data_IF_040480392892
#
_entry.id   IF_040480392892
#
_cell.length_a   1.000
_cell.length_b   1.000
_cell.length_c   1.000
_cell.angle_alpha   90.00
_cell.angle_beta   90.00
_cell.angle_gamma   90.00
#
_symmetry.space_group_name_H-M   'P 1'
#
loop_
_entity.id
_entity.type
_entity.pdbx_description
1 polymer ?
#
# COMPACT_ATOMS: atom_id res chain seq x y z
N UNK A 1 -10.53 -5.47 -10.86
CA UNK A 1 -10.95 -4.64 -12.04
C UNK A 1 -11.24 -5.61 -13.03
N UNK A 2 -12.35 -4.61 -13.41
CA UNK A 2 -12.95 -4.83 -14.81
C UNK A 2 -12.23 -5.45 -15.95
N UNK A 3 -11.80 -6.24 -17.12
CA UNK A 3 -10.77 -6.54 -17.60
C UNK A 3 -10.92 -5.36 -19.12
N UNK A 4 -12.27 -5.73 -19.41
CA UNK A 4 -12.57 -4.73 -20.55
C UNK A 4 -12.21 -3.32 -20.01
N UNK A 5 -12.92 -3.06 -19.30
CA UNK A 5 -12.96 -1.69 -19.14
C UNK A 5 -10.99 -0.73 -18.70
N UNK A 6 -10.58 -1.67 -17.82
CA UNK A 6 -9.10 -1.84 -18.22
C UNK A 6 -8.39 -1.32 -19.36
N UNK A 7 -8.56 -2.67 -20.13
CA UNK A 7 -7.59 -2.25 -21.57
C UNK A 7 -8.36 -1.29 -22.26
N UNK A 8 -9.39 -1.26 -21.85
CA UNK A 8 -9.93 0.47 -22.78
C UNK A 8 -9.44 1.19 -22.92
N UNK A 9 -8.85 2.18 -21.33
CA UNK A 9 -8.47 2.96 -20.57
C UNK A 9 -6.87 2.72 -20.82
N UNK A 10 -6.67 1.88 -20.83
CA UNK A 10 -4.77 1.65 -20.86
C UNK A 10 -5.01 1.67 -22.46
N UNK A 11 -5.60 1.25 -23.53
CA UNK A 11 -5.67 1.94 -25.06
C UNK A 11 -5.00 3.24 -25.36
N UNK A 12 -6.21 3.69 -24.48
CA UNK A 12 -6.98 5.50 -24.57
C UNK A 12 -5.42 6.15 -24.27
N UNK A 13 -4.82 5.79 -23.10
CA UNK A 13 -3.52 6.42 -22.30
C UNK A 13 -2.39 5.67 -22.62
N UNK A 14 -2.34 4.85 -23.76
CA UNK A 14 -1.03 4.13 -23.88
C UNK A 14 -0.34 3.97 -22.61
N UNK A 15 -1.28 2.93 -21.31
CA UNK A 15 -0.74 3.23 -19.95
C UNK A 15 -0.20 4.25 -19.47
N UNK A 16 0.25 5.57 -20.13
CA UNK A 16 0.42 6.86 -19.39
C UNK A 16 -0.33 6.84 -18.47
N UNK A 17 -0.02 7.48 -16.89
CA UNK A 17 -0.40 7.89 -15.96
C UNK A 17 0.20 9.17 -15.17
N UNK A 18 -0.71 9.92 -14.46
CA UNK A 18 -0.30 11.37 -14.06
C UNK A 18 0.92 10.92 -13.81
N UNK A 19 1.92 11.69 -13.59
CA UNK A 19 3.42 12.00 -12.84
C UNK A 19 3.38 13.24 -11.94
N UNK A 20 4.55 12.77 -11.08
CA UNK A 20 4.71 13.48 -10.25
C UNK A 20 6.34 13.69 -9.69
N UNK A 21 6.84 14.46 -8.81
CA UNK A 21 8.06 14.38 -8.33
C UNK A 21 8.47 14.61 -7.07
N UNK A 22 8.85 14.18 -6.09
CA UNK A 22 9.56 13.80 -4.81
C UNK A 22 10.77 14.46 -4.26
N UNK A 23 11.55 15.59 -4.79
CA UNK A 23 13.06 16.07 -3.78
C UNK A 23 12.85 16.00 -2.44
N UNK A 24 14.32 15.24 -2.49
CA UNK A 24 14.53 15.60 -0.86
C UNK A 24 16.00 16.72 -1.15
N UNK A 25 15.24 17.71 -0.26
CA UNK A 25 16.45 19.20 -0.40
C UNK A 25 16.95 18.94 1.04
N UNK A 26 18.27 19.45 0.25
CA UNK A 26 19.27 19.38 1.68
C UNK A 26 19.22 20.23 2.65
N UNK A 27 18.33 21.52 2.94
CA UNK A 27 17.75 22.33 4.13
C UNK A 27 16.07 22.65 3.52
N UNK A 28 15.77 23.25 4.25
CA UNK A 28 14.30 23.87 4.20
C UNK A 28 14.51 25.26 3.22
N UNK A 29 15.20 25.38 2.91
CA UNK A 29 15.62 26.52 1.80
C UNK A 29 15.22 25.85 0.04
N UNK A 30 15.35 24.85 0.11
CA UNK A 30 14.63 24.22 -1.14
C UNK A 30 15.64 24.29 -1.75
N UNK A 31 16.47 24.97 -2.35
CA UNK A 31 17.30 25.43 -3.13
C UNK A 31 18.10 24.16 -3.83
N UNK A 32 18.84 23.72 -3.33
CA UNK A 32 20.11 22.31 -3.10
C UNK A 32 19.01 20.71 -3.17
N UNK A 33 19.35 19.99 -4.20
CA UNK A 33 18.79 18.63 -3.87
C UNK A 33 19.55 17.99 -2.88
N UNK A 34 19.61 17.01 -1.81
CA UNK A 34 20.43 16.38 -1.19
C UNK A 34 20.65 14.78 -1.90
N UNK A 35 19.85 14.53 -2.83
CA UNK A 35 20.19 13.76 -3.61
C UNK A 35 19.36 13.67 -4.66
N UNK A 36 19.95 13.37 -6.50
CA UNK A 36 19.53 13.63 -7.45
C UNK A 36 17.63 13.05 -7.21
N UNK A 37 17.06 13.82 -8.17
CA UNK A 37 15.31 13.22 -8.16
C UNK A 37 14.93 13.16 -9.28
N UNK A 38 14.10 12.16 -9.52
CA UNK A 38 13.53 11.42 -10.81
C UNK A 38 12.01 12.05 -10.48
N UNK A 39 11.00 12.25 -12.11
CA UNK A 39 9.94 11.88 -12.13
C UNK A 39 9.45 10.58 -11.80
N UNK A 40 8.35 10.16 -11.16
CA UNK A 40 7.59 8.85 -10.28
C UNK A 40 6.36 9.35 -10.73
N UNK A 41 5.43 7.74 -11.10
CA UNK A 41 4.68 7.64 -11.39
C UNK A 41 3.62 6.89 -10.40
N UNK A 42 2.56 6.33 -9.62
CA UNK A 42 1.57 5.70 -9.00
C UNK A 42 0.74 4.88 -9.89
N UNK A 43 0.81 3.37 -9.67
CA UNK A 43 0.05 2.40 -10.18
C UNK A 43 -1.58 2.92 -10.08
N UNK A 44 -1.50 2.88 -8.86
CA UNK A 44 -2.95 3.40 -8.35
C UNK A 44 -3.77 4.45 -9.45
N UNK A 45 -2.61 6.08 -9.68
CA UNK A 45 -3.14 6.69 -10.42
C UNK A 45 -3.94 6.55 -11.43
N UNK A 46 -3.13 4.92 -12.15
CA UNK A 46 -4.60 5.18 -13.15
C UNK A 46 -5.65 4.99 -12.83
N UNK A 47 -6.72 5.32 -11.58
CA UNK A 47 -8.12 5.37 -11.08
C UNK A 47 -8.38 6.80 -11.51
N UNK A 48 -7.14 7.84 -11.47
CA UNK A 48 -7.57 8.69 -11.87
C UNK A 48 -8.00 9.36 -13.62
N UNK A 49 -7.85 8.33 -14.18
CA UNK A 49 -7.93 7.81 -15.95
C UNK A 49 -9.56 7.25 -16.03
N UNK A 50 -10.28 6.97 -15.50
CA UNK A 50 -11.72 6.56 -15.16
C UNK A 50 -12.56 7.62 -14.60
N UNK A 51 -13.48 7.91 -16.06
CA UNK A 51 -14.49 8.89 -16.05
C UNK A 51 -15.76 8.34 -15.20
N UNK A 52 -16.12 9.60 -14.38
CA UNK A 52 -17.40 8.71 -13.02
C UNK A 52 -18.58 8.81 -13.78
N UNK A 53 -18.90 9.41 -14.81
CA UNK A 53 -20.08 9.59 -15.87
C UNK A 53 -19.92 7.74 -16.61
N UNK A 54 -18.83 7.20 -16.71
CA UNK A 54 -18.65 5.98 -17.40
C UNK A 54 -18.60 4.88 -16.52
N UNK A 55 -17.45 4.93 -15.29
CA UNK A 55 -16.88 4.03 -15.08
C UNK A 55 -17.62 4.00 -13.12
N UNK A 56 -17.76 2.60 -12.68
CA UNK A 56 -17.62 2.52 -11.30
C UNK A 56 -16.28 2.39 -10.70
N UNK A 57 -15.92 3.53 -10.19
CA UNK A 57 -14.80 3.38 -9.37
C UNK A 57 -15.00 3.28 -7.75
N UNK A 58 -14.60 2.27 -7.38
CA UNK A 58 -15.02 2.29 -5.20
C UNK A 58 -14.15 1.36 -4.45
N UNK A 59 -14.63 1.56 -3.48
CA UNK A 59 -13.38 1.14 -2.72
C UNK A 59 -14.16 -0.27 -1.74
N UNK A 60 -13.38 -1.62 -1.21
CA UNK A 60 -13.64 -2.47 -0.39
C UNK A 60 -13.06 -2.47 1.26
N UNK A 61 -13.32 -1.98 2.32
CA UNK A 61 -13.23 -2.29 3.79
C UNK A 61 -13.05 -3.42 4.29
N UNK A 62 -11.62 -3.93 4.66
CA UNK A 62 -11.45 -4.75 5.30
C UNK A 62 -10.88 -4.37 6.63
N UNK A 63 -10.76 -5.57 7.53
CA UNK A 63 -10.38 -5.37 8.80
C UNK A 63 -8.88 -5.28 9.03
N UNK A 64 -8.52 -4.02 9.39
CA UNK A 64 -7.19 -3.58 9.93
C UNK A 64 -6.17 -4.68 9.48
N UNK A 65 -6.60 -5.76 10.05
CA UNK A 65 -5.19 -7.01 10.78
C UNK A 65 -5.10 -7.51 9.29
N UNK A 66 -5.88 -7.50 8.31
CA UNK A 66 -5.67 -8.37 6.96
C UNK A 66 -4.63 -7.79 6.56
N UNK A 67 -4.15 -6.26 6.38
CA UNK A 67 -3.07 -5.57 5.90
C UNK A 67 -1.51 -5.95 6.62
N UNK A 68 -1.03 -6.75 6.65
CA UNK A 68 0.35 -7.90 6.62
C UNK A 68 1.68 -7.39 5.83
N UNK A 69 2.06 -6.02 5.71
CA UNK A 69 3.34 -5.59 4.73
C UNK A 69 4.34 -6.24 5.76
N UNK A 70 5.31 -6.56 5.25
CA UNK A 70 6.93 -6.57 5.22
C UNK A 70 7.49 -5.15 4.69
N UNK A 71 7.89 -4.06 5.22
CA UNK A 71 8.20 -2.92 5.43
C UNK A 71 9.26 -2.36 5.76
N UNK A 72 9.36 -2.17 7.00
CA UNK A 72 10.65 -1.48 7.66
C UNK A 72 11.19 -2.53 8.61
N UNK A 73 12.55 -1.90 8.33
CA UNK A 73 13.48 -2.48 9.38
C UNK A 73 13.03 -2.74 10.96
N UNK A 74 13.67 -3.79 11.67
CA UNK A 74 13.19 -4.01 13.14
C UNK A 74 13.32 -2.38 13.84
N UNK A 75 14.23 -2.12 14.22
CA UNK A 75 14.92 -0.42 14.40
C UNK A 75 13.38 0.03 14.49
N UNK A 76 12.82 0.43 13.15
CA UNK A 76 11.73 1.35 12.70
C UNK A 76 10.97 0.71 13.07
N UNK A 77 10.48 -0.48 13.03
CA UNK A 77 9.29 -1.34 13.82
C UNK A 77 9.11 -0.81 14.86
N UNK A 78 10.05 -0.91 15.65
CA UNK A 78 10.47 -1.07 16.95
C UNK A 78 9.38 0.27 17.69
N UNK A 79 10.16 1.71 17.14
CA UNK A 79 9.67 3.22 17.31
C UNK A 79 8.38 3.30 16.61
N UNK A 80 8.25 2.69 15.71
CA UNK A 80 6.60 2.62 15.29
C UNK A 80 5.31 2.25 16.69
N UNK A 81 5.69 0.77 16.70
CA UNK A 81 5.44 0.44 18.13
C UNK A 81 5.04 1.27 19.35
N UNK A 82 6.50 1.86 19.32
CA UNK A 82 6.82 2.88 20.68
C UNK A 82 5.80 4.24 20.75
N UNK A 83 5.53 4.26 19.34
CA UNK A 83 4.55 5.90 18.86
C UNK A 83 2.66 5.45 18.69
N UNK A 84 3.15 3.88 18.71
CA UNK A 84 1.28 3.44 18.71
C UNK A 84 1.01 3.04 17.37
N UNK A 85 2.03 3.21 16.75
CA UNK A 85 1.68 2.57 15.18
C UNK A 85 2.23 1.23 14.99
N UNK A 86 1.99 0.26 13.41
CA UNK A 86 1.87 -0.98 13.80
C UNK A 86 3.68 -0.82 13.04
N UNK A 87 4.19 -1.76 13.71
CA UNK A 87 6.07 -2.38 13.20
C UNK A 87 6.09 -2.83 11.57
N UNK A 88 5.20 -3.18 11.11
CA UNK A 88 5.33 -3.84 9.44
C UNK A 88 6.63 -4.06 9.69
N UNK A 89 7.35 -4.72 10.49
CA UNK A 89 8.65 -5.78 10.24
C UNK A 89 8.67 -6.82 9.82
N UNK A 90 9.49 -7.83 9.88
CA UNK A 90 9.53 -9.20 9.45
C UNK A 90 9.00 -10.22 10.60
N UNK A 91 9.13 -9.46 11.64
CA UNK A 91 9.08 -10.56 12.91
C UNK A 91 7.17 -10.10 13.40
N UNK A 92 6.79 -8.83 13.22
CA UNK A 92 5.29 -8.76 12.82
C UNK A 92 4.80 -9.28 11.58
N UNK A 93 5.41 -9.58 10.94
CA UNK A 93 4.90 -10.15 9.60
C UNK A 93 4.25 -11.81 9.80
N UNK A 94 5.54 -12.40 10.25
CA UNK A 94 5.34 -13.69 10.72
C UNK A 94 4.49 -14.20 11.57
N UNK A 95 4.55 -13.03 12.93
CA UNK A 95 3.83 -13.96 14.24
C UNK A 95 1.92 -13.30 13.01
N UNK A 96 1.52 -12.45 12.20
CA UNK A 96 0.81 -12.29 12.05
C UNK A 96 0.38 -12.65 10.90
N UNK A 97 0.83 -13.79 10.51
CA UNK A 97 0.40 -15.03 9.51
C UNK A 97 0.33 -15.92 10.13
N UNK A 98 0.76 -16.40 11.23
CA UNK A 98 0.52 -17.72 12.23
C UNK A 98 -0.98 -17.46 12.77
N UNK A 99 -1.34 -16.23 13.46
CA UNK A 99 -2.26 -15.63 13.89
C UNK A 99 -3.19 -15.98 13.35
N UNK A 100 -3.22 -15.24 11.48
CA UNK A 100 -4.19 -15.50 10.73
C UNK A 100 -4.78 -16.83 10.28
N UNK A 101 -3.76 -17.76 10.35
CA UNK A 101 -3.96 -18.98 10.43
C UNK A 101 -4.88 -19.77 11.34
N UNK A 102 -4.63 -19.24 12.68
CA UNK A 102 -5.08 -19.82 13.71
C UNK A 102 -6.50 -19.01 13.47
N UNK A 103 -7.13 -18.23 13.51
CA UNK A 103 -8.36 -17.32 13.07
C UNK A 103 -9.21 -17.86 12.48
N UNK A 104 -8.70 -18.50 11.05
CA UNK A 104 -9.52 -19.03 10.08
C UNK A 104 -9.87 -20.30 10.49
N UNK A 105 -8.97 -21.35 11.44
CA UNK A 105 -9.48 -22.11 11.47
C UNK A 105 -10.32 -21.73 13.21
N UNK A 106 -10.49 -21.16 13.99
CA UNK A 106 -11.46 -20.43 14.55
C UNK A 106 -12.61 -20.61 14.24
N UNK A 107 -12.87 -19.70 13.11
CA UNK A 107 -13.71 -19.44 12.50
C UNK A 107 -14.55 -20.40 11.60
N UNK A 108 -13.76 -21.99 11.61
CA UNK A 108 -14.43 -22.90 10.77
C UNK A 108 -14.99 -23.88 12.41
N UNK A 109 -14.76 -23.54 13.69
CA UNK A 109 -14.84 -24.22 14.63
C UNK A 109 -13.69 -24.85 15.65
N UNK A 110 -12.44 -24.97 14.89
CA UNK A 110 -11.58 -25.29 15.61
C UNK A 110 -10.91 -24.98 16.92
N UNK A 111 -11.29 -25.84 17.71
CA UNK A 111 -10.78 -25.21 19.57
C UNK A 111 -8.86 -25.22 19.19
N UNK A 112 -8.64 -24.20 19.15
CA UNK A 112 -6.99 -23.74 19.25
C UNK A 112 -6.99 -23.31 20.83
N UNK A 113 -6.31 -24.05 21.62
CA UNK A 113 -5.72 -23.71 23.01
C UNK A 113 -4.54 -23.03 22.93
N UNK A 114 -4.79 -21.69 23.46
CA UNK A 114 -3.48 -20.40 23.23
C UNK A 114 -2.79 -20.53 24.52
#
# INVERSE_FOLDING_TARGET
MNLHDYVVVLKQSKGVVPEFINPKYADETKSKFKKPARVESLMQDFAQLFESDKYNVGGVVFDRYTYQPVKNMLSDGLDKIAHGASGYCAGTGEGDFYELARRRCVGLGVHITT
#
